data_IF_359536081593
#
_entry.id   IF_359536081593
#
_cell.length_a   1.000
_cell.length_b   1.000
_cell.length_c   1.000
_cell.angle_alpha   90.00
_cell.angle_beta   90.00
_cell.angle_gamma   90.00
#
_symmetry.space_group_name_H-M   'P 1'
#
loop_
_entity.id
_entity.type
_entity.pdbx_description
1 polymer ?
#
# COMPACT_ATOMS: atom_id res chain seq x y z
N UNK A 1 17.32 30.93 -26.55
CA UNK A 1 17.35 30.34 -26.80
C UNK A 1 18.45 29.40 -25.63
N UNK A 2 17.61 28.13 -25.11
CA UNK A 2 18.06 27.50 -24.39
C UNK A 2 18.99 25.92 -24.60
N UNK A 3 19.92 26.22 -23.96
CA UNK A 3 20.72 25.10 -24.79
C UNK A 3 20.25 23.80 -23.86
N UNK A 4 19.98 22.45 -24.58
CA UNK A 4 19.92 21.12 -24.13
C UNK A 4 20.75 20.36 -23.99
N UNK A 5 21.01 20.27 -22.24
CA UNK A 5 22.23 19.56 -22.08
C UNK A 5 21.81 18.03 -22.33
N UNK A 6 22.06 17.45 -23.42
CA UNK A 6 22.16 15.60 -23.38
C UNK A 6 23.07 15.30 -22.59
N UNK A 7 22.61 14.50 -20.81
CA UNK A 7 23.03 13.89 -20.49
C UNK A 7 23.26 12.56 -20.69
N UNK A 8 24.13 11.70 -21.70
CA UNK A 8 24.32 10.24 -21.47
C UNK A 8 24.44 9.11 -20.83
N UNK A 9 24.14 9.11 -19.76
CA UNK A 9 24.56 7.84 -18.79
C UNK A 9 24.51 6.88 -19.14
N UNK A 10 25.87 6.20 -19.25
CA UNK A 10 26.03 4.93 -19.99
C UNK A 10 26.79 3.93 -18.38
N UNK A 11 25.76 3.65 -17.82
CA UNK A 11 25.75 2.63 -16.99
C UNK A 11 25.46 1.41 -17.77
N UNK A 12 26.55 0.49 -17.54
CA UNK A 12 26.18 -1.41 -17.94
C UNK A 12 25.96 -1.73 -16.60
N UNK A 13 24.90 -2.42 -17.07
CA UNK A 13 23.59 -2.83 -15.89
C UNK A 13 24.96 -4.01 -15.59
N UNK A 14 25.53 -4.57 -14.29
CA UNK A 14 26.38 -5.53 -14.13
C UNK A 14 25.07 -6.75 -14.07
N UNK A 15 25.19 -7.90 -14.00
CA UNK A 15 24.31 -8.95 -14.23
C UNK A 15 23.70 -9.01 -12.96
N UNK A 16 22.61 -8.64 -12.47
CA UNK A 16 21.82 -8.13 -11.06
C UNK A 16 21.37 -9.91 -10.68
N UNK A 17 21.74 -10.59 -9.37
CA UNK A 17 21.00 -11.27 -9.02
C UNK A 17 20.17 -11.18 -8.56
N UNK A 18 19.11 -11.62 -8.90
CA UNK A 18 17.42 -11.89 -8.91
C UNK A 18 17.61 -11.89 -7.42
N UNK A 19 17.07 -10.74 -6.12
CA UNK A 19 16.71 -11.12 -4.94
C UNK A 19 15.74 -12.56 -4.61
N UNK A 20 16.36 -13.02 -3.59
CA UNK A 20 15.48 -14.52 -3.29
C UNK A 20 14.06 -14.20 -3.01
N UNK A 21 13.03 -13.33 -3.75
CA UNK A 21 11.82 -12.86 -3.33
C UNK A 21 11.18 -14.09 -4.29
N UNK A 22 10.96 -15.24 -3.57
CA UNK A 22 10.39 -16.21 -4.58
C UNK A 22 9.05 -16.38 -4.13
N UNK A 23 8.05 -15.44 -4.28
CA UNK A 23 7.06 -16.22 -4.02
C UNK A 23 6.45 -17.06 -5.07
N UNK A 24 6.51 -18.06 -4.83
CA UNK A 24 7.04 -19.42 -5.81
C UNK A 24 5.64 -19.91 -5.97
N UNK A 25 4.53 -18.90 -6.13
CA UNK A 25 3.04 -19.20 -6.74
C UNK A 25 2.46 -18.23 -7.02
N UNK A 26 2.93 -16.87 -7.26
CA UNK A 26 2.27 -16.07 -8.01
C UNK A 26 3.02 -15.50 -9.20
N UNK A 27 2.38 -15.72 -10.29
CA UNK A 27 2.68 -15.18 -11.75
C UNK A 27 2.54 -13.25 -11.94
N UNK A 28 3.46 -12.98 -11.37
CA UNK A 28 3.43 -11.77 -11.26
C UNK A 28 4.74 -11.15 -12.36
N UNK A 29 3.89 -9.84 -13.30
CA UNK A 29 4.41 -9.14 -13.96
C UNK A 29 5.66 -8.28 -13.68
N UNK A 30 5.75 -8.04 -12.15
CA UNK A 30 6.37 -7.09 -11.30
C UNK A 30 7.03 -7.70 -10.51
N UNK A 31 8.36 -7.35 -10.34
CA UNK A 31 9.11 -8.12 -9.67
C UNK A 31 10.16 -7.07 -8.73
N UNK A 32 11.50 -7.48 -8.34
CA UNK A 32 12.33 -7.07 -7.62
C UNK A 32 13.85 -7.48 -7.65
N UNK A 33 14.63 -6.86 -7.71
CA UNK A 33 16.25 -7.04 -7.89
C UNK A 33 16.98 -6.73 -7.01
N UNK A 34 18.24 -6.62 -6.86
CA UNK A 34 19.22 -5.80 -5.95
C UNK A 34 19.46 -4.39 -6.22
N UNK A 35 18.81 -3.72 -7.30
CA UNK A 35 18.67 -2.55 -8.09
C UNK A 35 17.92 -1.90 -7.92
N UNK A 36 16.50 -2.46 -8.12
CA UNK A 36 15.40 -1.98 -8.79
C UNK A 36 13.79 -2.41 -8.86
N UNK A 37 12.88 -1.94 -9.09
CA UNK A 37 11.43 -2.78 -9.29
C UNK A 37 11.60 -2.85 -10.87
N UNK A 38 10.89 -4.05 -11.07
CA UNK A 38 10.84 -5.05 -12.55
C UNK A 38 9.76 -5.13 -12.81
N UNK A 39 9.56 -4.78 -14.32
CA UNK A 39 7.86 -5.25 -15.13
C UNK A 39 8.33 -6.01 -16.33
N UNK A 40 7.77 -7.14 -16.40
CA UNK A 40 8.28 -8.19 -17.15
C UNK A 40 9.85 -8.51 -17.45
N UNK A 41 10.30 -8.28 -16.25
CA UNK A 41 11.79 -8.52 -16.17
C UNK A 41 12.84 -7.12 -17.08
N UNK A 42 12.29 -6.28 -16.98
CA UNK A 42 12.66 -4.58 -17.53
C UNK A 42 12.82 -3.58 -16.24
N UNK A 43 13.79 -3.23 -15.82
CA UNK A 43 13.86 -2.00 -14.85
C UNK A 43 12.34 -0.90 -15.00
N UNK A 44 11.81 -0.92 -13.91
CA UNK A 44 10.73 -0.10 -13.84
C UNK A 44 10.65 0.72 -12.27
N UNK A 45 10.27 1.97 -12.45
CA UNK A 45 10.52 2.96 -11.93
C UNK A 45 8.79 3.16 -11.53
N UNK A 46 8.82 3.06 -10.35
CA UNK A 46 7.00 3.45 -9.40
C UNK A 46 7.36 4.63 -8.98
N UNK A 47 6.03 5.17 -9.89
CA UNK A 47 5.69 6.63 -9.38
C UNK A 47 4.94 7.02 -8.80
N UNK A 48 4.50 6.66 -7.75
CA UNK A 48 3.23 6.59 -6.78
C UNK A 48 2.54 7.66 -6.60
N UNK A 49 1.19 8.17 -6.86
CA UNK A 49 0.36 8.99 -6.30
C UNK A 49 -0.41 8.66 -4.99
N UNK A 50 -0.37 9.24 -3.70
CA UNK A 50 -0.84 8.57 -2.36
C UNK A 50 -2.58 9.39 -2.71
N UNK A 51 -3.57 8.18 -2.51
CA UNK A 51 -4.75 8.59 -2.70
C UNK A 51 -5.80 7.70 -1.23
N UNK A 52 -5.94 8.44 -0.36
CA UNK A 52 -6.83 7.67 0.87
C UNK A 52 -7.97 7.39 0.46
N UNK A 53 -8.31 6.45 0.00
CA UNK A 53 -9.89 6.16 -0.27
C UNK A 53 -10.84 6.59 0.16
N UNK A 54 -10.78 6.62 1.54
CA UNK A 54 -11.86 5.84 2.60
C UNK A 54 -11.97 7.95 3.02
N UNK A 55 -11.29 8.54 2.90
CA UNK A 55 -11.46 10.11 2.57
C UNK A 55 -11.91 11.01 1.70
N UNK A 56 -12.51 9.99 0.89
CA UNK A 56 -12.82 10.59 -0.67
C UNK A 56 -13.99 9.79 -0.94
N UNK A 57 -15.36 10.77 -1.17
CA UNK A 57 -16.41 9.86 -1.74
C UNK A 57 -16.66 8.71 -2.81
N UNK A 58 -16.83 7.99 -2.53
CA UNK A 58 -16.79 6.71 -3.38
C UNK A 58 -17.01 7.26 -4.76
N UNK A 59 -17.47 7.79 -5.28
CA UNK A 59 -18.53 8.39 -6.50
C UNK A 59 -17.51 9.16 -6.89
N UNK A 60 -16.32 9.48 -6.24
CA UNK A 60 -14.92 10.65 -6.94
C UNK A 60 -13.82 9.93 -6.92
N UNK A 61 -13.68 8.41 -7.24
CA UNK A 61 -12.83 7.56 -6.93
C UNK A 61 -11.84 7.44 -8.37
N UNK A 62 -13.15 6.98 -9.24
CA UNK A 62 -12.77 6.93 -10.71
C UNK A 62 -12.06 8.25 -11.00
N UNK A 63 -12.47 9.11 -11.00
CA UNK A 63 -11.80 10.74 -11.59
C UNK A 63 -10.59 10.78 -10.63
N UNK A 64 -10.84 10.50 -9.72
CA UNK A 64 -9.35 10.86 -9.00
C UNK A 64 -8.27 10.11 -9.42
N UNK A 65 -8.25 8.70 -9.38
CA UNK A 65 -7.21 7.60 -9.78
C UNK A 65 -7.11 8.22 -11.53
N UNK A 66 -8.05 8.89 -12.17
CA UNK A 66 -7.31 9.05 -13.68
C UNK A 66 -7.20 10.43 -13.68
N UNK A 67 -7.03 11.34 -12.85
CA UNK A 67 -5.94 12.51 -12.11
C UNK A 67 -4.83 12.60 -12.25
N UNK A 68 -4.89 11.15 -11.05
CA UNK A 68 -3.41 10.77 -11.02
C UNK A 68 -3.07 9.95 -12.14
N UNK A 69 -3.54 9.41 -12.92
CA UNK A 69 -2.64 8.84 -14.11
C UNK A 69 -1.96 10.06 -15.01
N UNK A 70 -3.22 10.63 -15.12
CA UNK A 70 -2.64 11.76 -16.07
C UNK A 70 -2.04 12.99 -15.89
N UNK A 71 -1.70 12.80 -15.04
CA UNK A 71 -0.50 13.76 -14.19
C UNK A 71 1.27 12.93 -14.08
N UNK A 72 0.77 11.78 -14.94
CA UNK A 72 2.02 10.88 -15.05
C UNK A 72 2.67 9.94 -14.10
N UNK A 73 1.73 9.63 -13.33
CA UNK A 73 2.07 8.57 -11.86
C UNK A 73 1.70 6.83 -12.70
N UNK A 74 2.05 6.24 -12.08
CA UNK A 74 1.74 4.82 -12.88
C UNK A 74 1.89 4.07 -11.50
N UNK A 75 1.01 4.39 -9.94
CA UNK A 75 1.15 3.29 -9.13
C UNK A 75 0.20 4.22 -8.50
N UNK A 76 -0.85 3.87 -7.73
CA UNK A 76 -1.97 4.44 -6.33
C UNK A 76 -1.10 3.75 -5.11
N UNK A 77 -0.69 5.13 -4.54
CA UNK A 77 -0.36 4.47 -3.04
C UNK A 77 -1.62 4.59 -1.95
N UNK A 78 -2.06 3.77 -0.76
CA UNK A 78 -3.44 4.29 -0.36
C UNK A 78 -2.97 3.45 0.90
N UNK A 79 -3.31 4.05 1.87
CA UNK A 79 -3.72 3.57 3.59
C UNK A 79 -5.16 3.19 3.69
N UNK A 80 -5.20 1.75 4.68
CA UNK A 80 -6.06 1.27 4.78
C UNK A 80 -6.86 1.66 6.44
N UNK A 81 -6.97 2.58 6.75
CA UNK A 81 -7.03 3.09 8.05
C UNK A 81 -7.35 2.47 9.40
N UNK A 82 -6.86 1.72 10.09
CA UNK A 82 -7.61 0.79 11.14
C UNK A 82 -8.77 1.35 11.67
N UNK A 83 -8.77 2.47 12.15
CA UNK A 83 -10.10 3.52 12.60
C UNK A 83 -10.97 3.58 11.74
N UNK A 84 -10.81 3.68 10.89
CA UNK A 84 -11.86 3.51 9.31
C UNK A 84 -12.55 2.26 9.77
N UNK A 85 -12.05 1.12 9.60
CA UNK A 85 -12.42 0.15 9.21
C UNK A 85 -12.50 -1.02 10.40
N UNK A 86 -12.62 -0.47 11.84
CA UNK A 86 -12.50 -0.97 12.67
C UNK A 86 -13.14 -0.30 13.82
N UNK A 87 -13.70 1.00 13.48
CA UNK A 87 -14.23 2.00 14.83
C UNK A 87 -14.11 1.27 16.42
N UNK A 88 -14.99 0.22 16.69
CA UNK A 88 -14.73 -0.12 17.78
C UNK A 88 -14.31 -1.87 18.01
N UNK A 89 -14.28 -2.52 18.94
CA UNK A 89 -13.77 -3.95 19.14
C UNK A 89 -14.51 -4.86 18.51
N UNK A 90 -14.59 -5.05 17.45
CA UNK A 90 -15.26 -5.83 16.89
C UNK A 90 -16.04 -6.25 15.88
N UNK A 91 -16.22 -4.72 16.00
CA UNK A 91 -17.22 -3.87 14.82
C UNK A 91 -16.42 -3.64 13.00
N UNK A 92 -16.69 -4.11 12.52
CA UNK A 92 -15.93 -3.84 11.18
C UNK A 92 -16.92 -2.83 10.28
N UNK A 93 -16.19 -1.80 9.24
CA UNK A 93 -17.15 -1.27 8.05
C UNK A 93 -16.22 -0.81 7.03
N UNK A 94 -16.60 -2.08 5.79
CA UNK A 94 -16.03 -2.18 4.47
C UNK A 94 -17.35 -1.73 3.54
N UNK A 95 -18.00 -0.82 3.40
CA UNK A 95 -19.07 -0.40 2.86
C UNK A 95 -18.87 1.11 2.32
N UNK A 96 -19.80 1.32 1.32
CA UNK A 96 -19.19 2.81 0.73
C UNK A 96 -18.35 3.74 0.51
N UNK A 97 -17.80 4.71 1.16
CA UNK A 97 -16.28 5.21 0.92
C UNK A 97 -15.56 4.70 1.66
N UNK A 98 -15.65 3.14 2.58
CA UNK A 98 -14.80 2.33 3.15
C UNK A 98 -14.63 1.07 2.44
N UNK A 99 -15.28 0.99 1.48
CA UNK A 99 -15.11 -0.13 0.96
C UNK A 99 -13.54 -0.14 -0.07
N UNK A 100 -12.68 -1.19 0.23
CA UNK A 100 -11.63 -1.24 -0.20
C UNK A 100 -11.45 -2.22 -1.51
N UNK A 101 -12.31 -3.60 -1.61
CA UNK A 101 -12.55 -4.08 -2.41
C UNK A 101 -13.11 -3.66 -4.10
N UNK A 102 -14.21 -2.56 -3.50
CA UNK A 102 -14.85 -2.06 -4.69
C UNK A 102 -13.59 -0.69 -4.92
N UNK A 103 -12.75 -0.23 -4.68
CA UNK A 103 -11.60 0.57 -4.49
C UNK A 103 -10.94 0.09 -5.57
N UNK A 104 -10.22 -1.30 -4.84
CA UNK A 104 -9.10 -2.24 -5.59
C UNK A 104 -10.07 -2.74 -7.10
N UNK A 105 -11.31 -2.52 -6.87
CA UNK A 105 -11.85 -3.56 -8.45
C UNK A 105 -11.57 -2.50 -9.62
N UNK A 106 -11.97 -1.46 -9.04
CA UNK A 106 -11.83 0.21 -9.78
C UNK A 106 -10.08 0.34 -10.37
N UNK A 107 -9.30 0.15 -9.69
CA UNK A 107 -8.08 0.10 -9.53
C UNK A 107 -7.32 -0.53 -10.83
N UNK A 108 -7.84 -1.87 -10.38
CA UNK A 108 -7.57 -3.21 -11.58
C UNK A 108 -8.28 -2.86 -12.82
N UNK A 109 -9.46 -2.37 -13.03
CA UNK A 109 -10.48 -1.79 -14.47
C UNK A 109 -9.77 -1.03 -14.95
N UNK A 110 -8.94 -0.05 -14.25
CA UNK A 110 -8.25 1.23 -14.33
C UNK A 110 -7.02 1.03 -15.27
N UNK A 111 -5.89 -0.06 -14.71
CA UNK A 111 -4.76 -0.74 -15.14
C UNK A 111 -3.86 -0.14 -14.03
N UNK A 112 -4.05 0.84 -12.81
CA UNK A 112 -3.18 1.40 -12.17
C UNK A 112 -2.93 0.22 -10.83
N UNK A 113 -1.97 0.07 -10.64
CA UNK A 113 -1.48 -0.98 -10.00
C UNK A 113 -1.49 -0.07 -8.37
N UNK A 114 -1.16 -1.21 -7.34
CA UNK A 114 -1.53 -0.37 -5.98
C UNK A 114 -0.61 -0.94 -4.99
N UNK A 115 -0.20 0.08 -4.32
CA UNK A 115 1.01 0.07 -2.73
C UNK A 115 -0.54 -0.08 -1.76
N UNK A 116 -0.66 -1.06 -1.22
CA UNK A 116 -1.51 -1.27 -0.31
C UNK A 116 -0.99 -0.77 1.07
N UNK A 117 -1.30 0.10 2.12
CA UNK A 117 -0.53 0.64 3.04
C UNK A 117 -1.66 0.06 4.62
N UNK A 118 -0.79 -0.82 4.97
CA UNK A 118 -2.11 -1.94 5.97
C UNK A 118 -1.89 -1.36 7.75
N UNK A 119 -0.77 -0.25 7.77
CA UNK A 119 -0.37 0.08 8.86
C UNK A 119 0.43 -1.29 9.80
N UNK A 120 0.05 -1.52 10.96
CA UNK A 120 -0.98 -0.72 12.18
C UNK A 120 -1.27 0.00 12.25
N UNK A 121 -0.42 1.27 12.46
CA UNK A 121 0.27 2.62 12.67
C UNK A 121 0.52 3.23 11.11
N UNK A 122 -0.44 4.20 10.57
CA UNK A 122 -0.36 5.47 9.52
C UNK A 122 0.16 6.63 9.46
N UNK A 123 0.44 7.48 10.91
CA UNK A 123 0.48 8.74 10.65
C UNK A 123 -0.44 8.89 9.87
N UNK A 124 -0.26 9.72 8.80
CA UNK A 124 -1.53 10.25 7.48
C UNK A 124 -2.35 11.20 7.87
N UNK A 125 -1.58 12.17 8.85
CA UNK A 125 -3.19 13.06 9.49
C UNK A 125 -4.20 12.45 9.60
N UNK A 126 -4.22 11.47 10.51
CA UNK A 126 -5.31 10.40 10.89
C UNK A 126 -5.37 10.49 12.55
N UNK A 127 -6.75 10.70 13.32
CA UNK A 127 -6.34 10.83 14.84
C UNK A 127 -5.91 9.52 14.93
N UNK A 128 -5.13 9.54 16.34
CA UNK A 128 -4.22 8.32 17.21
C UNK A 128 -3.55 7.89 15.42
N UNK A 129 -2.77 8.30 14.55
CA UNK A 129 -2.40 7.61 13.28
C UNK A 129 -3.07 6.33 12.92
N UNK A 130 -3.94 6.79 12.87
CA UNK A 130 -5.27 5.28 12.71
C UNK A 130 -5.38 4.43 13.56
N UNK A 131 -5.09 4.41 14.70
CA UNK A 131 -5.32 2.93 15.69
C UNK A 131 -7.19 4.05 15.94
N UNK A 132 -7.55 2.41 16.03
CA UNK A 132 -8.95 3.00 16.87
C UNK A 132 -9.42 3.04 18.24
N UNK A 133 -9.80 3.62 19.39
CA UNK A 133 -9.64 3.83 20.64
C UNK A 133 -9.32 2.61 20.91
N UNK A 134 -9.51 1.44 21.21
CA UNK A 134 -9.75 0.47 22.17
C UNK A 134 -8.07 -0.11 22.31
N UNK A 135 -7.24 0.00 20.90
CA UNK A 135 -5.95 -0.13 20.39
C UNK A 135 -5.04 1.31 21.21
N UNK A 136 -5.60 1.93 20.72
CA UNK A 136 -4.98 3.67 21.06
C UNK A 136 -4.76 3.63 22.90
N UNK A 137 -5.43 2.75 23.44
CA UNK A 137 -5.68 2.93 24.86
C UNK A 137 -4.61 1.55 25.56
N UNK A 138 -3.99 0.99 24.42
CA UNK A 138 -3.39 -0.49 24.77
C UNK A 138 -1.89 -0.05 25.40
N UNK A 139 -1.62 -0.49 26.59
CA UNK A 139 -0.15 -0.91 26.66
C UNK A 139 0.73 -1.55 26.18
N UNK A 140 1.89 -0.80 25.67
CA UNK A 140 2.58 -1.66 24.96
C UNK A 140 2.13 -1.46 23.22
N UNK A 141 1.54 -0.38 22.85
CA UNK A 141 0.90 -0.55 21.06
C UNK A 141 2.44 -0.14 20.52
N UNK A 142 2.65 -0.39 19.43
CA UNK A 142 4.20 -0.33 18.30
C UNK A 142 4.62 -1.08 19.09
N UNK A 143 4.96 -2.16 20.10
CA UNK A 143 5.83 -3.21 20.19
C UNK A 143 5.37 -4.83 19.68
N UNK A 144 6.38 -5.44 20.60
CA UNK A 144 6.15 -6.89 20.58
C UNK A 144 5.57 -7.51 21.50
N UNK A 145 4.32 -6.55 22.23
CA UNK A 145 3.42 -6.96 23.07
C UNK A 145 2.75 -7.85 22.79
N UNK A 146 2.26 -9.04 23.29
CA UNK A 146 1.91 -10.20 23.04
C UNK A 146 -0.08 -9.63 22.16
N UNK A 147 -0.24 -9.20 23.41
CA UNK A 147 -1.66 -8.38 23.34
C UNK A 147 -1.71 -7.54 22.60
N UNK A 148 -0.66 -6.14 21.89
CA UNK A 148 -1.29 -5.54 20.59
C UNK A 148 -1.06 -6.30 19.37
N UNK A 149 0.13 -7.49 19.60
CA UNK A 149 -0.27 -8.00 18.26
C UNK A 149 -1.06 -8.80 17.85
N UNK A 150 -1.71 -9.46 19.06
CA UNK A 150 -3.00 -10.24 18.66
C UNK A 150 -4.00 -9.71 18.05
N UNK A 151 -4.57 -7.92 18.46
CA UNK A 151 -5.28 -7.29 17.74
C UNK A 151 -4.75 -7.06 16.76
N UNK A 152 -3.85 -6.86 16.07
CA UNK A 152 -3.19 -6.44 14.33
C UNK A 152 -3.23 -7.68 13.91
N UNK A 153 -2.83 -9.07 14.80
CA UNK A 153 -3.00 -9.58 13.89
C UNK A 153 -4.81 -10.06 13.13
N UNK A 154 -5.90 -10.06 14.38
CA UNK A 154 -7.13 -9.47 13.98
C UNK A 154 -7.65 -9.26 12.95
N UNK A 155 -7.05 -7.81 13.03
CA UNK A 155 -7.48 -7.02 11.83
C UNK A 155 -7.20 -7.41 10.90
N UNK A 156 -5.88 -7.72 10.58
CA UNK A 156 -5.16 -7.95 8.89
C UNK A 156 -5.71 -9.33 8.74
N UNK A 157 -6.30 -10.09 9.70
CA UNK A 157 -6.66 -11.62 9.03
C UNK A 157 -8.43 -11.12 8.25
N UNK A 158 -9.04 -9.95 8.84
CA UNK A 158 -10.17 -9.39 8.76
C UNK A 158 -9.95 -8.59 7.09
N UNK A 159 -9.35 -7.63 7.79
CA UNK A 159 -9.09 -6.88 6.07
C UNK A 159 -8.28 -7.65 5.09
N UNK A 160 -7.83 -8.74 5.27
CA UNK A 160 -7.16 -9.85 4.07
C UNK A 160 -8.25 -10.52 3.40
N UNK A 161 -9.74 -10.64 3.78
CA UNK A 161 -10.85 -11.54 3.66
C UNK A 161 -11.38 -10.50 2.30
N UNK A 162 -11.47 -9.35 2.39
CA UNK A 162 -11.64 -7.90 1.49
C UNK A 162 -10.69 -7.93 0.48
N UNK A 163 -9.41 -8.01 0.92
CA UNK A 163 -8.45 -7.62 -0.09
C UNK A 163 -7.72 -8.98 -0.61
N UNK A 164 -8.00 -9.94 -0.66
CA UNK A 164 -7.45 -11.60 -1.05
C UNK A 164 -7.36 -11.73 -2.33
N UNK A 165 -8.58 -11.04 -3.36
CA UNK A 165 -8.61 -11.25 -4.85
C UNK A 165 -7.70 -10.38 -5.74
N UNK A 166 -6.89 -9.45 -4.87
CA UNK A 166 -6.14 -8.53 -5.62
C UNK A 166 -4.51 -8.78 -5.28
N UNK A 167 -4.27 -9.44 -4.36
CA UNK A 167 -3.40 -10.37 -4.04
C UNK A 167 -2.66 -11.10 -5.39
N UNK A 168 -2.83 -10.67 -6.63
CA UNK A 168 -2.61 -11.23 -7.35
C UNK A 168 -1.23 -10.86 -8.29
N UNK A 169 -0.29 -10.05 -7.46
CA UNK A 169 0.90 -9.59 -8.09
C UNK A 169 1.03 -8.51 -8.91
N UNK A 170 -0.49 -8.04 -9.67
CA UNK A 170 -0.75 -7.16 -10.79
C UNK A 170 -1.51 -5.98 -10.07
N UNK A 171 -2.50 -6.43 -9.51
CA UNK A 171 -3.49 -5.15 -8.72
C UNK A 171 -2.54 -4.59 -7.24
N UNK A 172 -2.67 -5.11 -6.43
CA UNK A 172 -1.66 -4.89 -5.32
C UNK A 172 0.00 -5.43 -5.56
N UNK A 173 0.78 -4.88 -6.07
CA UNK A 173 1.98 -4.88 -6.50
C UNK A 173 2.82 -4.55 -4.98
N UNK A 174 2.59 -3.98 -3.95
CA UNK A 174 3.24 -4.36 -2.74
C UNK A 174 2.27 -3.40 -1.51
N UNK A 175 2.73 -4.28 -0.24
CA UNK A 175 2.23 -4.03 1.07
C UNK A 175 3.93 -3.60 1.84
N UNK A 176 2.67 -2.54 2.76
CA UNK A 176 3.69 -1.45 3.87
C UNK A 176 3.30 -1.88 4.95
N UNK A 177 4.00 -2.47 5.49
CA UNK A 177 3.83 -2.55 7.29
C UNK A 177 4.52 -1.60 7.99
N UNK A 178 3.74 -1.19 9.04
CA UNK A 178 3.84 -0.27 9.75
C UNK A 178 4.01 1.17 8.58
N UNK A 179 4.62 2.20 9.35
CA UNK A 179 4.63 3.64 8.76
C UNK A 179 5.74 4.86 10.22
N UNK A 180 6.92 4.70 9.76
CA UNK A 180 7.85 5.16 10.31
C UNK A 180 8.09 4.50 11.64
N UNK A 181 8.62 3.70 11.85
CA UNK A 181 8.74 2.90 12.94
C UNK A 181 9.96 3.11 13.44
N UNK A 182 10.68 3.87 14.28
CA UNK A 182 12.02 4.19 14.92
C UNK A 182 11.91 3.29 16.12
N UNK A 183 11.26 1.69 16.18
CA UNK A 183 11.95 1.00 17.47
C UNK A 183 11.27 1.49 18.44
N UNK A 184 10.98 0.52 19.44
CA UNK A 184 11.65 1.75 21.08
C UNK A 184 12.70 1.95 21.94
N UNK A 185 12.24 3.36 22.21
CA UNK A 185 13.27 4.19 22.14
C UNK A 185 13.98 3.31 23.92
N UNK A 186 14.87 3.18 24.00
CA UNK A 186 15.72 2.23 24.86
C UNK A 186 15.86 3.26 26.18
#
# INVERSE_FOLDING_TARGET
>A
IGAYMNITIKAEPKPVKSGNFNYSNIKSSYGVNTLYFTKNGKPYTVIAGEVHFSRLPAKRWRETILKVRACGLNTISTYVFWNHHNPAKGVYDFSGDRDVHAFLSLCRDLHMPVILRIGPWCHGEVVRGGFPLFVDLMPGKRTDSKKYLEQVRIYWKRLFQEVKDFMDGETVIGIQLENEYTGPTK
#
